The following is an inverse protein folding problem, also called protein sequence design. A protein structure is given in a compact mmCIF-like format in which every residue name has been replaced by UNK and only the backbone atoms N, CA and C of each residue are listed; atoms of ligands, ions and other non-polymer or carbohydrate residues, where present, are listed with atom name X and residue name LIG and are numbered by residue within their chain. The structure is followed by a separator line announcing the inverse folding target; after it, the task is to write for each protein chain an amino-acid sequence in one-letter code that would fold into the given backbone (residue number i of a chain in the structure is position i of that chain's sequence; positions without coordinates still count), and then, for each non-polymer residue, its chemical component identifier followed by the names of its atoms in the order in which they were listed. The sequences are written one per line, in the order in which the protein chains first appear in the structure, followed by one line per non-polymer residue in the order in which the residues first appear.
data_IF_911271140864
#
_entry.id   IF_911271140864
#
_cell.length_a   1.000
_cell.length_b   1.000
_cell.length_c   1.000
_cell.angle_alpha   90.00
_cell.angle_beta   90.00
_cell.angle_gamma   90.00
#
_symmetry.space_group_name_H-M   'P 1'
#
loop_
_entity.id
_entity.type
_entity.pdbx_description
1 polymer ?
#
# COMPACT_ATOMS: atom_id res chain seq x y z
N UNK A 1 28.00 -28.61 15.34
CA UNK A 1 27.53 -28.79 13.85
C UNK A 1 26.14 -28.41 13.68
N UNK A 2 24.93 -29.53 14.33
CA UNK A 2 23.63 -29.46 14.37
C UNK A 2 23.05 -28.07 15.34
N UNK A 3 23.79 -27.68 16.62
CA UNK A 3 23.39 -26.85 17.04
C UNK A 3 23.28 -25.33 16.84
N UNK A 4 24.87 -25.31 15.89
CA UNK A 4 24.80 -24.18 14.76
C UNK A 4 23.95 -23.68 14.13
N UNK A 5 24.00 -24.84 13.18
CA UNK A 5 22.91 -25.29 12.39
C UNK A 5 21.37 -24.54 12.65
N UNK A 6 20.55 -25.65 13.71
CA UNK A 6 19.40 -24.80 14.63
C UNK A 6 19.89 -23.04 14.53
N UNK A 7 20.44 -22.34 15.62
CA UNK A 7 20.21 -21.48 15.81
C UNK A 7 20.58 -20.38 14.39
N UNK A 8 21.33 -21.04 13.58
CA UNK A 8 21.73 -20.14 11.81
C UNK A 8 20.34 -19.95 11.45
N UNK A 9 18.56 -21.31 11.68
CA UNK A 9 17.66 -21.49 11.01
C UNK A 9 16.97 -20.29 11.97
N UNK A 10 17.21 -20.56 12.79
CA UNK A 10 15.87 -19.52 13.87
C UNK A 10 16.47 -18.10 13.76
N UNK A 11 17.66 -17.39 13.81
CA UNK A 11 17.93 -16.68 13.05
C UNK A 11 17.22 -15.59 11.68
N UNK A 12 17.68 -16.85 10.62
CA UNK A 12 16.68 -16.73 9.43
C UNK A 12 15.79 -16.11 8.85
N UNK A 13 14.75 -17.13 9.82
CA UNK A 13 13.39 -17.12 9.99
C UNK A 13 12.83 -15.87 10.92
N UNK A 14 13.85 -15.57 12.13
CA UNK A 14 13.71 -14.40 12.97
C UNK A 14 13.34 -13.11 12.34
N UNK A 15 14.82 -12.59 11.24
CA UNK A 15 14.69 -11.83 10.48
C UNK A 15 13.61 -11.36 9.30
N UNK A 16 13.12 -12.90 8.62
CA UNK A 16 12.51 -13.06 7.46
C UNK A 16 11.02 -12.46 8.37
N UNK A 17 10.82 -12.68 9.38
CA UNK A 17 9.26 -12.52 10.52
C UNK A 17 9.25 -11.20 10.83
N UNK A 18 10.08 -10.47 11.16
CA UNK A 18 10.56 -8.90 11.23
C UNK A 18 10.49 -8.60 9.96
N UNK A 19 11.11 -8.79 8.70
CA UNK A 19 10.74 -7.96 7.84
C UNK A 19 9.16 -7.82 6.88
N UNK A 20 8.73 -9.21 7.23
CA UNK A 20 7.27 -9.79 6.89
C UNK A 20 6.09 -8.64 8.07
N UNK A 21 6.71 -8.65 9.11
CA UNK A 21 5.46 -8.04 10.14
C UNK A 21 5.92 -6.21 9.84
N UNK A 22 7.42 -5.44 9.26
CA UNK A 22 7.33 -4.07 8.76
C UNK A 22 6.59 -4.25 7.70
N UNK A 23 6.89 -5.17 6.65
CA UNK A 23 6.31 -4.95 5.07
C UNK A 23 4.90 -4.94 5.86
N UNK A 24 4.48 -5.67 6.44
CA UNK A 24 2.33 -5.48 6.52
C UNK A 24 2.25 -3.93 7.21
N UNK A 25 2.77 -3.66 8.12
CA UNK A 25 2.87 -2.16 8.93
C UNK A 25 2.69 -1.09 8.42
N UNK A 26 4.03 -1.18 7.37
CA UNK A 26 3.91 0.17 5.97
C UNK A 26 2.81 0.10 4.90
N UNK A 27 2.76 -1.30 4.72
CA UNK A 27 1.54 -1.50 3.38
C UNK A 27 0.76 -0.94 4.52
N UNK A 28 -0.24 -1.27 5.36
CA UNK A 28 -1.53 -0.78 5.95
C UNK A 28 -1.57 0.62 5.95
N UNK A 29 -0.29 1.01 6.04
CA UNK A 29 -0.55 2.83 6.47
C UNK A 29 -0.53 3.31 5.20
N UNK A 30 0.00 3.03 4.22
CA UNK A 30 0.07 3.45 2.88
C UNK A 30 -1.49 3.14 2.00
N UNK A 31 -1.64 2.01 2.27
CA UNK A 31 -3.34 1.66 1.62
C UNK A 31 -4.46 2.91 1.92
N UNK A 32 -4.34 2.99 3.36
CA UNK A 32 -5.32 3.71 3.63
C UNK A 32 -4.74 5.25 3.84
N UNK A 33 -3.62 5.55 3.80
CA UNK A 33 -3.50 7.19 3.62
C UNK A 33 -3.80 7.89 2.16
N UNK A 34 -3.97 7.01 1.20
CA UNK A 34 -3.73 7.33 -0.15
C UNK A 34 -5.18 6.77 -0.51
N UNK A 35 -6.05 6.61 0.11
CA UNK A 35 -7.80 5.69 -0.33
C UNK A 35 -8.52 6.85 0.66
N UNK A 36 -9.47 7.42 -0.06
CA UNK A 36 -10.61 8.14 0.62
C UNK A 36 -11.79 8.92 -0.21
N UNK A 37 -12.65 9.61 0.50
CA UNK A 37 -13.46 10.30 -0.36
C UNK A 37 -12.55 11.62 -0.53
N UNK A 38 -12.54 11.99 0.37
CA UNK A 38 -11.60 13.69 0.61
C UNK A 38 -10.42 13.70 0.17
N UNK A 39 -10.46 14.39 -0.99
CA UNK A 39 -8.99 14.59 -1.78
C UNK A 39 -8.34 15.50 -0.87
N UNK A 40 -7.02 15.76 -0.99
CA UNK A 40 -5.98 16.36 -0.03
C UNK A 40 -5.74 17.13 -1.16
N UNK A 41 -5.41 18.40 -0.48
CA UNK A 41 -5.40 20.10 -1.43
C UNK A 41 -4.23 19.38 -1.84
N UNK A 42 -3.77 19.95 -3.42
CA UNK A 42 -2.90 20.24 -4.16
C UNK A 42 -2.51 18.54 -5.06
N UNK A 43 -3.56 17.81 -4.91
CA UNK A 43 -3.82 16.84 -5.59
C UNK A 43 -4.29 17.42 -6.90
N UNK A 44 -4.86 16.85 -8.02
CA UNK A 44 -5.06 17.09 -9.27
C UNK A 44 -5.79 16.06 -10.53
N UNK A 45 -6.90 16.00 -10.07
CA UNK A 45 -7.43 14.57 -11.59
C UNK A 45 -7.01 14.52 -12.46
N UNK A 46 -6.48 12.87 -12.67
CA UNK A 46 -6.00 12.61 -13.89
C UNK A 46 -6.78 11.85 -15.02
N UNK A 47 -6.83 11.21 -16.26
CA UNK A 47 -7.43 10.86 -16.89
C UNK A 47 -7.69 9.45 -16.65
N UNK A 48 -6.99 8.95 -15.67
CA UNK A 48 -7.10 7.45 -15.11
C UNK A 48 -8.00 7.04 -14.14
N UNK A 49 -8.31 5.75 -14.61
CA UNK A 49 -9.63 5.23 -13.66
C UNK A 49 -8.90 3.81 -13.46
N UNK A 50 -8.93 3.33 -12.01
CA UNK A 50 -8.13 2.26 -12.06
C UNK A 50 -9.70 1.12 -11.42
N UNK A 51 -9.44 -0.06 -11.68
CA UNK A 51 -10.21 -1.08 -11.28
C UNK A 51 -9.76 -1.66 -9.93
N UNK A 52 -10.42 -1.56 -8.95
CA UNK A 52 -9.91 -2.65 -7.89
C UNK A 52 -10.40 -4.52 -8.31
N UNK A 53 -9.22 -5.08 -8.44
CA UNK A 53 -9.77 -6.66 -8.86
C UNK A 53 -10.08 -7.46 -7.89
N UNK A 54 -9.99 -6.89 -6.59
CA UNK A 54 -10.74 -8.07 -5.78
C UNK A 54 -12.29 -7.43 -5.46
N UNK A 55 -12.77 -6.38 -5.47
CA UNK A 55 -14.36 -5.84 -5.27
C UNK A 55 -14.63 -5.46 -6.50
N UNK A 56 -13.89 -5.11 -7.44
CA UNK A 56 -14.33 -4.71 -8.70
C UNK A 56 -14.95 -3.06 -8.49
N UNK A 57 -14.89 -2.05 -7.91
CA UNK A 57 -14.98 -0.86 -7.51
C UNK A 57 -13.97 -0.09 -8.47
N UNK A 58 -14.81 1.09 -8.74
CA UNK A 58 -13.71 2.32 -10.12
C UNK A 58 -13.19 2.93 -8.88
N UNK A 59 -12.11 3.62 -9.10
CA UNK A 59 -10.98 4.34 -8.56
C UNK A 59 -11.10 5.28 -9.22
N UNK A 60 -11.14 6.41 -9.28
CA UNK A 60 -10.57 7.51 -9.95
C UNK A 60 -8.94 8.36 -9.17
N UNK A 61 -8.05 8.22 -10.07
CA UNK A 61 -6.96 8.82 -9.74
C UNK A 61 -6.65 10.25 -9.73
N UNK A 62 -6.07 10.23 -8.49
CA UNK A 62 -5.55 11.82 -8.38
C UNK A 62 -3.49 11.85 -8.40
N UNK A 63 -3.00 12.87 -8.92
CA UNK A 63 -1.67 12.58 -8.77
C UNK A 63 -1.41 14.45 -8.02
N UNK A 64 -0.79 14.44 -6.95
CA UNK A 64 0.20 15.34 -6.54
C UNK A 64 1.41 15.78 -6.94
N UNK A 65 2.08 16.71 -7.89
CA UNK A 65 3.44 16.63 -8.76
C UNK A 65 4.23 17.52 -7.86
N UNK A 66 4.32 17.63 -6.59
CA UNK A 66 5.43 18.34 -5.85
C UNK A 66 6.40 17.05 -5.09
N UNK A 67 4.79 15.94 -5.22
CA UNK A 67 5.48 14.91 -3.81
C UNK A 67 5.71 13.72 -5.10
N UNK A 68 4.90 13.48 -6.27
CA UNK A 68 4.59 12.52 -7.36
C UNK A 68 3.76 11.35 -6.21
N UNK A 69 2.75 11.73 -5.28
CA UNK A 69 1.82 11.03 -4.55
C UNK A 69 0.87 10.83 -5.68
N UNK A 70 0.18 9.97 -5.50
CA UNK A 70 -1.03 9.13 -5.73
C UNK A 70 -2.29 8.62 -4.76
N UNK A 71 -3.43 9.39 -5.05
CA UNK A 71 -4.57 9.27 -4.14
C UNK A 71 -6.20 8.53 -5.32
N UNK A 72 -6.50 7.58 -4.46
CA UNK A 72 -7.93 7.05 -5.13
C UNK A 72 -8.79 7.29 -4.32
N UNK A 73 -9.96 7.58 -5.18
CA UNK A 73 -11.37 8.12 -4.76
C UNK A 73 -12.22 6.91 -5.14
N UNK A 74 -13.14 6.45 -4.63
CA UNK A 74 -14.08 6.23 -5.40
C UNK A 74 -14.95 6.71 -5.53
N UNK A 75 -15.43 6.13 -7.18
CA UNK A 75 -16.32 6.62 -7.49
C UNK A 75 -17.41 6.14 -7.83
N UNK A 76 -18.44 6.69 -7.50
CA UNK A 76 -19.85 5.79 -7.52
C UNK A 76 -20.62 6.26 -8.92
N UNK A 77 -20.98 5.92 -9.55
CA UNK A 77 -22.07 5.66 -10.32
C UNK A 77 -23.41 5.89 -9.91
N UNK A 78 -23.61 7.11 -10.10
CA UNK A 78 -25.13 7.60 -9.79
C UNK A 78 -26.09 6.73 -11.28
#
# INVERSE_FOLDING_TARGET
MRIAAEIYILLEVGIFLIIAFLSWLIWDKRYRKNHGNDIPKGYMATDEVFIDPVNGKKLKVYYEPETGNRFYKEVKEE
#
